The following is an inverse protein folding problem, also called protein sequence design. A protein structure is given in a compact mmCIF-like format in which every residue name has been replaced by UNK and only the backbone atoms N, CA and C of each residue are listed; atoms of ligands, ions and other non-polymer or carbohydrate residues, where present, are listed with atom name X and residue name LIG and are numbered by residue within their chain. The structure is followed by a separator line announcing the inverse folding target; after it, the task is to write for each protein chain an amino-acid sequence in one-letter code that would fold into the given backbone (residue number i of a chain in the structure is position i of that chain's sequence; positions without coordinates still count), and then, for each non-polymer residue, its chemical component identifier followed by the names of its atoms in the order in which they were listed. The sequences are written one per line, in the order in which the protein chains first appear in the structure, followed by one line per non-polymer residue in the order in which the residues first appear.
data_IF_276028356470
#
_entry.id   IF_276028356470
#
_cell.length_a   1.000
_cell.length_b   1.000
_cell.length_c   1.000
_cell.angle_alpha   90.00
_cell.angle_beta   90.00
_cell.angle_gamma   90.00
#
_symmetry.space_group_name_H-M   'P 1'
#
loop_
_entity.id
_entity.type
_entity.pdbx_description
1 polymer ?
#
# COMPACT_ATOMS: atom_id res chain seq x y z
N UNK A 1 17.26 -6.39 8.58
CA UNK A 1 16.76 -7.76 7.80
C UNK A 1 17.31 -6.97 6.63
N UNK A 2 18.16 -8.04 5.33
CA UNK A 2 18.74 -7.27 4.52
C UNK A 2 17.57 -7.43 2.95
N UNK A 3 17.52 -6.38 2.44
CA UNK A 3 16.14 -6.40 1.13
C UNK A 3 16.46 -7.65 0.56
N UNK A 4 15.46 -8.41 0.58
CA UNK A 4 15.29 -9.58 -0.28
C UNK A 4 14.60 -8.70 -1.62
N UNK A 5 15.09 -9.58 -3.06
CA UNK A 5 14.62 -9.18 -4.23
C UNK A 5 14.30 -10.18 -4.73
N UNK A 6 12.49 -10.09 -5.12
CA UNK A 6 12.06 -11.50 -5.71
C UNK A 6 12.42 -11.00 -7.64
N UNK A 7 13.07 -12.65 -7.92
CA UNK A 7 13.00 -12.29 -9.44
C UNK A 7 11.78 -13.42 -10.24
N UNK A 8 10.81 -13.03 -10.99
CA UNK A 8 9.71 -13.52 -11.70
C UNK A 8 10.16 -13.08 -12.92
N UNK A 9 9.45 -14.14 -13.70
CA UNK A 9 9.05 -14.17 -15.11
C UNK A 9 7.73 -13.89 -15.53
N UNK A 10 7.03 -14.43 -16.66
CA UNK A 10 6.04 -13.87 -17.08
C UNK A 10 5.02 -14.43 -15.91
N UNK A 11 3.45 -14.07 -15.93
CA UNK A 11 2.31 -14.66 -15.16
C UNK A 11 1.55 -16.30 -15.45
N UNK A 12 1.82 -16.54 -16.77
CA UNK A 12 1.38 -17.90 -16.98
C UNK A 12 2.82 -18.61 -17.34
N UNK A 13 3.48 -18.95 -16.26
CA UNK A 13 4.92 -19.17 -16.73
C UNK A 13 5.10 -20.44 -17.48
N UNK A 14 6.47 -20.24 -18.21
CA UNK A 14 6.77 -20.86 -19.53
C UNK A 14 8.44 -21.38 -19.02
N UNK A 15 8.56 -22.24 -19.75
CA UNK A 15 9.80 -22.54 -19.72
C UNK A 15 11.11 -21.81 -19.17
N UNK A 16 11.19 -21.12 -20.84
CA UNK A 16 11.89 -19.74 -21.03
C UNK A 16 11.84 -19.15 -19.44
N UNK A 17 10.66 -18.51 -19.06
CA UNK A 17 10.40 -17.47 -18.02
C UNK A 17 10.94 -18.06 -16.51
N UNK A 18 10.82 -19.43 -16.10
CA UNK A 18 11.27 -20.19 -15.33
C UNK A 18 12.89 -20.54 -15.18
N UNK A 19 13.44 -20.87 -16.30
CA UNK A 19 14.57 -20.91 -16.04
C UNK A 19 15.45 -19.88 -16.30
N UNK A 20 14.66 -18.51 -16.69
CA UNK A 20 15.63 -17.18 -16.49
C UNK A 20 15.35 -16.90 -15.13
N UNK A 21 14.14 -16.99 -14.40
CA UNK A 21 14.16 -16.36 -13.33
C UNK A 21 15.28 -16.82 -12.26
N UNK A 22 15.63 -18.29 -12.50
CA UNK A 22 16.50 -19.25 -11.83
C UNK A 22 18.04 -18.64 -12.74
N UNK A 23 18.28 -18.58 -13.29
CA UNK A 23 19.50 -18.13 -14.15
C UNK A 23 20.08 -17.16 -13.51
N UNK A 24 19.00 -15.90 -13.70
CA UNK A 24 19.13 -14.77 -13.14
C UNK A 24 19.30 -14.27 -11.82
N UNK A 25 18.58 -15.16 -10.72
CA UNK A 25 18.64 -15.21 -9.71
C UNK A 25 20.33 -15.39 -8.92
N UNK A 26 20.79 -16.65 -10.06
CA UNK A 26 22.02 -16.99 -9.65
C UNK A 26 22.94 -16.30 -9.82
N UNK A 27 23.24 -15.84 -11.17
CA UNK A 27 24.01 -14.87 -11.69
C UNK A 27 24.27 -13.81 -10.94
N UNK A 28 22.98 -13.43 -10.44
CA UNK A 28 23.22 -11.92 -9.65
C UNK A 28 23.86 -12.37 -7.94
N UNK A 29 23.01 -13.58 -7.88
CA UNK A 29 23.58 -14.03 -6.27
C UNK A 29 25.15 -13.93 -6.36
N UNK A 30 25.72 -14.24 -7.33
CA UNK A 30 27.23 -14.18 -7.80
C UNK A 30 27.74 -13.37 -6.73
N UNK A 31 27.73 -12.05 -7.18
CA UNK A 31 27.55 -10.62 -6.09
C UNK A 31 26.86 -9.82 -4.92
N UNK A 32 25.26 -9.91 -5.14
CA UNK A 32 24.66 -9.95 -3.50
C UNK A 32 23.63 -11.26 -3.31
N UNK A 33 24.12 -11.89 -2.13
CA UNK A 33 23.05 -13.00 -2.11
C UNK A 33 21.70 -12.64 -1.32
N UNK A 34 20.85 -11.93 -2.06
CA UNK A 34 19.49 -11.19 -1.63
C UNK A 34 18.59 -11.62 -2.26
N UNK A 35 19.03 -12.49 -4.11
CA UNK A 35 17.95 -12.69 -4.74
C UNK A 35 17.01 -13.74 -4.80
N UNK A 36 16.23 -13.73 -5.27
CA UNK A 36 15.22 -15.25 -5.01
C UNK A 36 14.52 -15.35 -6.18
N UNK A 37 14.49 -16.68 -6.70
CA UNK A 37 13.61 -16.78 -8.15
C UNK A 37 12.43 -17.26 -7.60
N UNK A 38 11.00 -16.65 -8.12
CA UNK A 38 10.17 -17.21 -7.61
C UNK A 38 8.94 -17.29 -9.23
N UNK A 39 7.91 -17.64 -9.27
CA UNK A 39 6.52 -18.16 -9.53
C UNK A 39 5.57 -17.53 -9.58
N UNK A 40 4.74 -17.00 -10.78
CA UNK A 40 3.68 -16.21 -10.70
C UNK A 40 3.02 -17.31 -11.82
N UNK A 41 2.45 -18.21 -10.95
CA UNK A 41 1.47 -19.33 -11.48
C UNK A 41 1.82 -20.57 -11.06
N UNK A 42 0.90 -21.48 -12.01
CA UNK A 42 1.10 -23.08 -12.25
C UNK A 42 2.27 -23.17 -13.30
N UNK A 43 3.38 -24.05 -12.97
CA UNK A 43 4.03 -24.73 -13.81
C UNK A 43 3.26 -25.79 -14.84
N UNK A 44 3.57 -25.29 -16.38
CA UNK A 44 3.05 -26.71 -17.18
C UNK A 44 4.08 -27.26 -17.35
N UNK A 45 3.54 -28.81 -17.75
CA UNK A 45 4.16 -30.35 -18.02
C UNK A 45 5.68 -30.33 -18.40
N UNK A 46 5.96 -29.44 -19.55
CA UNK A 46 6.70 -28.99 -20.34
C UNK A 46 8.05 -28.74 -18.82
N UNK A 47 7.85 -27.92 -18.05
CA UNK A 47 8.75 -27.21 -17.42
C UNK A 47 8.86 -27.81 -15.85
N UNK A 48 7.83 -28.40 -15.29
CA UNK A 48 7.99 -29.50 -14.63
C UNK A 48 8.85 -30.50 -14.79
N UNK A 49 8.91 -30.88 -16.18
CA UNK A 49 9.42 -32.28 -16.84
C UNK A 49 11.28 -31.73 -16.81
N UNK A 50 11.33 -31.01 -17.71
CA UNK A 50 12.98 -29.65 -17.21
C UNK A 50 13.39 -29.91 -15.88
N UNK A 51 12.66 -28.71 -14.88
CA UNK A 51 13.07 -28.99 -13.15
C UNK A 51 13.36 -30.33 -12.74
N UNK A 52 12.69 -31.22 -13.18
CA UNK A 52 12.62 -32.73 -12.50
C UNK A 52 14.07 -33.20 -13.35
N UNK A 53 13.74 -33.33 -14.21
CA UNK A 53 15.31 -33.82 -15.16
C UNK A 53 16.76 -33.23 -14.94
N UNK A 54 16.67 -32.24 -14.60
CA UNK A 54 17.96 -31.33 -13.99
C UNK A 54 18.41 -31.36 -12.38
N UNK A 55 17.52 -32.37 -12.11
CA UNK A 55 17.08 -31.93 -10.10
C UNK A 55 17.05 -30.83 -10.06
N UNK A 56 16.68 -29.79 -10.42
CA UNK A 56 16.68 -28.44 -10.10
C UNK A 56 15.13 -28.56 -9.02
N UNK A 57 15.01 -27.35 -7.62
CA UNK A 57 13.79 -27.42 -7.23
C UNK A 57 12.94 -26.47 -8.03
N UNK A 58 11.72 -26.36 -7.91
CA UNK A 58 10.80 -25.10 -8.60
C UNK A 58 10.64 -23.73 -8.19
N UNK A 59 10.76 -22.73 -8.43
CA UNK A 59 10.77 -21.46 -8.05
C UNK A 59 9.46 -21.52 -6.73
N UNK A 60 9.57 -21.12 -5.78
CA UNK A 60 8.30 -20.50 -4.52
C UNK A 60 7.34 -19.92 -5.47
N UNK A 61 6.19 -20.55 -5.64
CA UNK A 61 4.70 -19.65 -5.78
C UNK A 61 4.50 -18.48 -5.02
N UNK A 62 4.30 -16.71 -5.95
CA UNK A 62 4.13 -15.44 -5.23
C UNK A 62 2.62 -15.74 -6.09
N UNK A 63 1.49 -15.19 -5.10
CA UNK A 63 0.17 -15.29 -5.78
C UNK A 63 0.23 -13.71 -6.51
N UNK A 64 0.71 -12.78 -6.17
CA UNK A 64 0.63 -11.37 -6.41
C UNK A 64 2.48 -10.77 -6.22
N UNK A 65 2.40 -9.88 -7.50
CA UNK A 65 3.50 -8.50 -7.49
C UNK A 65 2.80 -7.45 -7.55
N UNK A 66 1.57 -7.24 -7.39
CA UNK A 66 0.66 -6.23 -7.66
C UNK A 66 1.35 -4.92 -6.68
N UNK A 67 1.77 -3.55 -6.97
CA UNK A 67 1.98 -2.53 -6.03
C UNK A 67 1.15 -2.62 -4.92
N UNK A 68 1.30 -2.54 -3.72
CA UNK A 68 0.40 -2.37 -2.93
C UNK A 68 0.38 -0.98 -2.68
N UNK A 69 -0.78 -0.06 -1.15
CA UNK A 69 -0.67 1.17 -0.87
C UNK A 69 0.62 1.24 0.12
N UNK A 70 1.10 -0.05 0.92
CA UNK A 70 2.61 0.55 1.36
C UNK A 70 3.62 0.46 0.79
N UNK A 71 3.79 0.35 -0.94
CA UNK A 71 4.93 1.09 -1.59
C UNK A 71 4.83 2.06 -2.22
N UNK A 72 3.98 3.45 -1.79
CA UNK A 72 3.59 4.35 -1.97
C UNK A 72 4.15 5.30 -0.90
N UNK A 73 5.26 6.05 -1.24
CA UNK A 73 5.62 7.34 0.37
C UNK A 73 4.18 7.54 0.15
N UNK A 74 3.68 7.54 1.18
CA UNK A 74 2.47 8.24 1.36
C UNK A 74 2.83 9.75 2.70
N UNK A 75 2.75 10.88 2.31
CA UNK A 75 2.67 11.76 3.20
C UNK A 75 2.11 11.93 4.68
N UNK A 76 2.90 12.33 5.51
CA UNK A 76 1.80 11.91 6.93
C UNK A 76 0.81 13.29 7.03
N UNK A 77 -0.58 12.77 6.92
CA UNK A 77 -1.39 13.26 7.53
C UNK A 77 -1.30 14.70 8.36
N UNK A 78 -1.67 15.88 8.15
CA UNK A 78 -2.12 16.93 9.34
C UNK A 78 -3.42 16.12 9.98
N UNK A 79 -3.00 15.90 11.70
CA UNK A 79 -4.21 15.98 11.93
C UNK A 79 -4.04 16.01 13.64
N UNK A 80 -5.32 16.14 14.32
CA UNK A 80 -5.68 16.86 15.75
C UNK A 80 -6.22 15.59 16.65
N UNK A 81 -6.19 15.94 17.98
CA UNK A 81 -6.93 15.56 19.01
C UNK A 81 -8.47 15.52 19.21
N UNK A 82 -9.29 14.60 19.60
CA UNK A 82 -10.46 14.90 19.94
C UNK A 82 -10.81 15.82 20.69
N UNK A 83 -10.05 15.98 21.36
CA UNK A 83 -10.08 17.54 22.51
C UNK A 83 -10.02 18.57 22.12
N UNK A 84 -9.64 18.98 20.63
CA UNK A 84 -9.92 20.18 19.91
C UNK A 84 -10.48 20.53 19.60
N UNK A 85 -11.17 22.02 19.90
CA UNK A 85 -12.46 22.71 19.15
C UNK A 85 -12.72 23.03 18.05
N UNK A 86 -14.18 22.91 17.63
CA UNK A 86 -14.12 23.19 15.71
C UNK A 86 -14.02 23.95 15.25
N UNK A 87 -13.69 25.27 16.37
CA UNK A 87 -12.75 26.29 15.23
C UNK A 87 -11.20 26.37 14.85
N UNK A 88 -10.76 25.49 15.79
CA UNK A 88 -9.84 25.01 15.62
C UNK A 88 -9.17 24.10 14.36
N UNK A 89 -10.49 22.96 14.68
CA UNK A 89 -10.34 22.54 13.49
C UNK A 89 -10.67 22.84 12.10
N UNK A 90 -11.53 23.92 12.09
CA UNK A 90 -11.68 24.53 11.17
C UNK A 90 -10.87 25.64 10.70
N UNK A 91 -9.93 26.48 11.47
CA UNK A 91 -8.69 27.16 10.99
C UNK A 91 -7.43 26.17 10.73
N UNK A 92 -7.11 24.97 11.09
CA UNK A 92 -5.86 23.52 10.58
C UNK A 92 -6.84 23.40 9.51
N UNK A 93 -7.99 23.45 8.72
CA UNK A 93 -8.32 22.68 7.36
C UNK A 93 -8.06 24.46 6.31
N UNK A 94 -8.32 25.48 6.71
CA UNK A 94 -7.91 26.32 5.66
C UNK A 94 -7.00 26.45 6.10
N UNK A 95 -5.76 26.56 6.85
CA UNK A 95 -4.11 27.07 6.88
C UNK A 95 -3.93 25.79 6.17
N UNK A 96 -4.14 24.99 6.42
CA UNK A 96 -3.25 23.14 5.52
C UNK A 96 -3.94 23.69 3.96
N UNK A 97 -5.11 23.95 4.02
CA UNK A 97 -5.88 23.57 2.42
C UNK A 97 -6.13 21.85 2.01
N UNK A 98 -6.81 21.77 2.92
CA UNK A 98 -7.53 20.27 3.17
C UNK A 98 -8.51 19.98 3.37
N UNK A 99 -8.98 19.30 3.42
CA UNK A 99 -10.50 19.09 3.36
C UNK A 99 -11.23 18.13 3.86
N UNK A 100 -9.98 17.18 4.40
CA UNK A 100 -10.80 16.30 5.70
C UNK A 100 -9.45 16.37 6.68
N UNK A 101 -9.33 16.33 8.11
CA UNK A 101 -9.34 16.18 9.12
C UNK A 101 -9.27 14.91 9.77
N UNK A 102 -7.99 14.04 9.93
CA UNK A 102 -7.87 12.97 10.72
C UNK A 102 -8.22 13.73 12.13
N UNK A 103 -8.70 12.70 13.02
CA UNK A 103 -8.76 13.08 14.68
C UNK A 103 -8.15 11.47 14.99
N UNK A 104 -7.46 11.81 16.12
CA UNK A 104 -6.58 10.91 16.78
C UNK A 104 -6.60 10.90 18.10
N UNK A 105 -6.70 9.98 18.74
CA UNK A 105 -6.42 9.35 20.27
C UNK A 105 -4.69 9.92 20.62
N UNK A 106 -4.63 9.97 22.27
CA UNK A 106 -3.35 10.15 22.56
C UNK A 106 -2.00 9.20 22.13
N UNK A 107 -2.44 8.01 21.83
CA UNK A 107 -1.85 7.22 20.67
C UNK A 107 -1.26 7.52 19.50
N UNK A 108 -1.44 8.13 19.09
CA UNK A 108 -1.82 8.57 17.56
C UNK A 108 -3.23 7.73 16.69
N UNK A 109 -3.97 6.89 17.35
CA UNK A 109 -4.40 6.32 16.31
C UNK A 109 -5.41 6.70 15.99
N UNK A 110 -6.08 6.92 14.61
CA UNK A 110 -7.22 7.22 14.24
C UNK A 110 -8.40 6.67 14.63
N UNK A 111 -9.28 7.48 15.13
CA UNK A 111 -10.96 7.79 15.67
C UNK A 111 -11.78 7.94 15.17
N UNK A 112 -11.10 8.60 14.05
CA UNK A 112 -12.24 9.48 13.44
C UNK A 112 -11.84 10.79 12.39
N UNK A 113 -12.30 11.11 11.46
CA UNK A 113 -12.29 11.98 10.39
C UNK A 113 -13.68 13.55 10.48
N UNK A 114 -13.19 14.68 10.29
CA UNK A 114 -13.85 15.86 9.90
C UNK A 114 -13.35 16.66 9.05
N UNK A 115 -14.59 16.69 8.09
CA UNK A 115 -14.41 17.39 7.03
C UNK A 115 -15.02 18.73 6.61
N UNK A 116 -14.71 19.64 6.24
CA UNK A 116 -15.17 20.89 5.53
C UNK A 116 -16.19 21.11 6.00
N UNK A 117 -17.30 20.09 4.99
CA UNK A 117 -19.07 19.87 4.99
C UNK A 117 -19.98 19.68 6.12
N UNK A 118 -18.61 18.31 7.18
CA UNK A 118 -19.45 18.46 8.75
C UNK A 118 -19.65 19.99 9.67
N UNK A 119 -18.31 20.63 9.18
CA UNK A 119 -17.94 21.54 10.17
C UNK A 119 -19.36 22.58 9.66
N UNK A 120 -19.38 22.92 8.05
CA UNK A 120 -20.22 23.93 7.72
C UNK A 120 -21.61 23.31 8.25
N UNK A 121 -22.02 22.13 7.51
CA UNK A 121 -23.30 21.95 8.47
C UNK A 121 -23.29 21.73 9.59
N UNK A 122 -23.04 21.71 10.81
CA UNK A 122 -23.20 21.95 12.20
C UNK A 122 -23.33 23.16 12.22
N UNK A 123 -22.49 24.23 12.18
CA UNK A 123 -22.95 25.60 11.97
C UNK A 123 -24.21 26.22 11.16
N UNK A 124 -24.56 26.09 10.40
CA UNK A 124 -25.88 26.18 9.62
C UNK A 124 -27.05 25.63 10.34
N UNK A 125 -26.65 24.06 11.13
CA UNK A 125 -27.85 23.73 11.99
C UNK A 125 -27.81 24.15 13.21
N UNK A 126 -27.29 24.87 13.44
CA UNK A 126 -27.19 25.73 14.40
C UNK A 126 -27.84 27.07 14.48
N UNK A 127 -27.95 27.12 13.54
CA UNK A 127 -28.64 29.04 12.56
C UNK A 127 -29.48 28.79 12.69
N UNK A 128 -30.45 27.57 12.50
CA UNK A 128 -31.85 27.43 12.02
C UNK A 128 -32.97 28.29 13.06
N UNK A 129 -32.42 28.38 14.02
CA UNK A 129 -33.30 29.45 14.88
C UNK A 129 -33.02 31.11 14.85
N UNK A 130 -32.56 31.46 13.55
CA UNK A 130 -32.17 32.82 12.80
C UNK A 130 -32.82 33.43 11.47
N UNK A 131 -34.02 33.04 11.56
CA UNK A 131 -35.28 34.30 10.43
C UNK A 131 -34.21 34.55 9.38
N UNK A 132 -34.56 34.42 7.92
CA UNK A 132 -33.67 35.10 6.95
C UNK A 132 -34.88 36.35 6.56
N UNK A 133 -35.84 36.46 7.35
CA UNK A 133 -36.95 37.46 7.06
C UNK A 133 -38.06 38.35 8.20
N UNK A 134 -37.91 39.38 8.41
CA UNK A 134 -39.15 39.82 8.77
C UNK A 134 -39.32 41.31 8.46
#
# INVERSE_FOLDING_TARGET
MAETVYITGHKNPDSDSICSSIAYAEFKNKFENKYIPVRQGKLNQETEFILKYFNVPAPEYIETVKTQVSDLNIDKAVHVSKDVSIKTAWMIIKKYKIKTLPIVDKNERLIGIVTLSDITKKYMDTNENNMIAK
#
